data_IF_709411460561
#
_entry.id   IF_709411460561
#
_cell.length_a   1.000
_cell.length_b   1.000
_cell.length_c   1.000
_cell.angle_alpha   90.00
_cell.angle_beta   90.00
_cell.angle_gamma   90.00
#
_symmetry.space_group_name_H-M   'P 1'
#
loop_
_entity.id
_entity.type
_entity.pdbx_description
1 polymer ?
#
# COMPACT_ATOMS: atom_id res chain seq x y z
N UNK A 1 -0.32 22.53 -11.15
CA UNK A 1 0.30 22.55 -9.53
C UNK A 1 -1.20 22.23 -8.42
N UNK A 2 -1.17 21.88 -7.30
CA UNK A 2 -2.00 21.90 -6.63
C UNK A 2 -2.80 23.26 -6.01
N UNK A 3 -4.32 23.44 -6.16
CA UNK A 3 -4.73 24.27 -5.48
C UNK A 3 -4.62 24.65 -4.18
N UNK A 4 -4.43 25.67 -3.78
CA UNK A 4 -4.04 26.02 -2.31
C UNK A 4 -5.50 26.68 -1.90
N UNK A 5 -6.26 25.98 -2.12
CA UNK A 5 -8.20 25.66 -1.79
C UNK A 5 -8.77 24.52 -1.13
N UNK A 6 -9.49 24.76 -0.14
CA UNK A 6 -10.40 22.80 -0.13
C UNK A 6 -10.39 22.06 -1.30
N UNK A 7 -9.98 21.44 -1.62
CA UNK A 7 -9.99 20.27 -2.53
C UNK A 7 -11.74 19.93 -2.61
N UNK A 8 -12.21 19.71 -3.89
CA UNK A 8 -13.50 19.17 -4.28
C UNK A 8 -12.78 17.47 -4.43
N UNK A 9 -13.99 16.28 -4.85
CA UNK A 9 -13.68 15.31 -4.89
C UNK A 9 -12.99 15.20 -6.19
N UNK A 10 -13.16 15.31 -7.24
CA UNK A 10 -13.18 15.81 -8.48
C UNK A 10 -11.47 16.38 -8.42
N UNK A 11 -10.79 17.30 -7.74
CA UNK A 11 -10.00 18.08 -7.72
C UNK A 11 -9.08 17.06 -7.39
N UNK A 12 -9.19 15.96 -6.26
CA UNK A 12 -8.17 14.85 -5.58
C UNK A 12 -7.85 13.84 -6.98
N UNK A 13 -9.07 13.29 -7.69
CA UNK A 13 -9.46 12.55 -8.58
C UNK A 13 -8.23 12.82 -9.73
N UNK A 14 -8.80 13.96 -10.27
CA UNK A 14 -7.55 14.50 -11.31
C UNK A 14 -6.60 14.51 -10.86
N UNK A 15 -6.04 15.28 -9.47
CA UNK A 15 -4.95 15.48 -9.24
C UNK A 15 -4.34 14.46 -9.34
N UNK A 16 -4.58 13.31 -8.42
CA UNK A 16 -3.76 12.19 -8.49
C UNK A 16 -3.34 11.89 -9.99
N UNK A 17 -4.27 11.58 -10.96
CA UNK A 17 -3.93 10.92 -11.90
C UNK A 17 -3.30 11.99 -12.94
N UNK A 18 -3.19 12.98 -13.05
CA UNK A 18 -2.46 14.09 -13.16
C UNK A 18 -0.73 13.97 -12.86
N UNK A 19 -0.69 13.86 -11.28
CA UNK A 19 0.87 13.46 -10.62
C UNK A 19 1.20 12.20 -11.27
N UNK A 20 -0.11 11.37 -11.42
CA UNK A 20 0.74 9.87 -11.66
C UNK A 20 1.09 9.79 -13.31
N UNK A 21 0.21 10.17 -13.90
CA UNK A 21 0.65 10.71 -15.36
C UNK A 21 2.32 11.43 -15.60
N UNK A 22 2.24 12.34 -14.73
CA UNK A 22 3.61 13.40 -14.99
C UNK A 22 4.89 12.65 -14.60
N UNK A 23 4.59 11.97 -13.20
CA UNK A 23 5.97 11.15 -12.06
C UNK A 23 6.20 9.83 -12.78
N UNK A 24 5.04 8.64 -13.33
CA UNK A 24 5.08 7.29 -13.45
C UNK A 24 6.26 6.44 -13.72
N UNK A 25 7.28 7.22 -14.75
CA UNK A 25 8.54 6.37 -14.45
C UNK A 25 9.29 6.55 -13.42
N UNK A 26 8.83 7.74 -12.50
CA UNK A 26 9.98 7.36 -11.32
C UNK A 26 9.12 6.69 -10.24
N UNK A 27 8.51 6.53 -10.40
CA UNK A 27 7.25 5.86 -9.42
C UNK A 27 7.24 4.30 -9.81
N UNK A 28 7.34 4.12 -10.65
CA UNK A 28 7.62 2.94 -11.63
C UNK A 28 8.92 1.85 -11.76
N UNK A 29 9.68 3.40 -11.64
CA UNK A 29 11.39 2.82 -11.32
C UNK A 29 11.55 2.00 -10.00
N UNK A 30 11.08 2.83 -8.93
CA UNK A 30 11.31 2.73 -7.60
C UNK A 30 10.45 1.14 -7.36
N UNK A 31 8.95 1.23 -7.63
CA UNK A 31 8.33 -0.09 -7.47
C UNK A 31 8.58 -1.27 -8.17
N UNK A 32 9.15 -1.34 -9.48
CA UNK A 32 9.76 -2.46 -9.82
C UNK A 32 10.72 -3.20 -9.26
N UNK A 33 11.78 -2.14 -9.06
CA UNK A 33 13.00 -2.11 -8.22
C UNK A 33 13.03 -3.14 -7.00
N UNK A 34 11.41 -2.79 -5.95
CA UNK A 34 10.98 -3.39 -5.23
C UNK A 34 10.42 -4.48 -5.65
N UNK A 35 9.93 -4.89 -6.37
CA UNK A 35 9.42 -5.53 -6.87
C UNK A 35 10.08 -7.03 -7.06
N UNK A 36 11.43 -6.27 -7.84
CA UNK A 36 12.09 -7.35 -8.69
C UNK A 36 12.72 -8.02 -7.30
N UNK A 37 13.01 -7.52 -6.70
CA UNK A 37 13.72 -7.90 -4.93
C UNK A 37 12.90 -8.54 -4.09
N UNK A 38 11.80 -8.51 -4.49
CA UNK A 38 10.51 -8.84 -3.41
C UNK A 38 10.64 -10.29 -4.27
N UNK A 39 9.99 -10.81 -5.45
CA UNK A 39 10.00 -11.63 -6.18
C UNK A 39 10.90 -12.74 -6.25
N UNK A 40 12.13 -12.30 -5.86
CA UNK A 40 13.38 -13.04 -5.71
C UNK A 40 13.69 -13.36 -4.13
N UNK A 41 13.04 -12.46 -3.38
CA UNK A 41 12.99 -13.16 -2.17
C UNK A 41 12.01 -14.63 -2.17
N UNK A 42 10.87 -13.63 -2.32
CA UNK A 42 9.81 -15.27 -2.25
C UNK A 42 9.88 -16.12 -2.91
N UNK A 43 10.18 -16.04 -4.30
CA UNK A 43 11.00 -17.37 -4.61
C UNK A 43 12.04 -18.06 -3.97
N UNK A 44 12.71 -17.77 -3.00
CA UNK A 44 13.80 -18.43 -3.08
C UNK A 44 12.90 -18.48 -1.49
N UNK A 45 12.45 -18.13 -0.81
CA UNK A 45 11.47 -18.48 0.65
C UNK A 45 11.09 -19.76 0.13
N UNK A 46 9.98 -19.48 -1.08
CA UNK A 46 9.04 -20.88 -1.40
C UNK A 46 9.95 -22.21 -1.74
N UNK A 47 11.27 -21.93 -2.67
CA UNK A 47 11.85 -22.97 -3.16
C UNK A 47 12.46 -23.62 -1.60
N UNK A 48 13.09 -23.03 -0.69
CA UNK A 48 13.63 -23.70 0.39
C UNK A 48 12.53 -23.92 1.57
N UNK A 49 10.94 -23.81 1.28
CA UNK A 49 10.28 -23.99 2.01
C UNK A 49 9.42 -25.67 1.18
N UNK A 50 9.72 -25.67 -0.26
CA UNK A 50 9.14 -26.74 -0.99
C UNK A 50 10.60 -27.77 -0.53
N UNK A 51 11.85 -27.43 -0.74
CA UNK A 51 12.88 -28.34 -0.17
C UNK A 51 12.74 -29.27 0.98
N UNK A 52 12.41 -28.20 2.03
CA UNK A 52 12.01 -28.81 3.43
C UNK A 52 10.71 -29.78 3.32
N UNK A 53 10.07 -29.63 2.34
CA UNK A 53 8.57 -30.49 2.64
C UNK A 53 8.76 -31.30 2.31
N UNK A 54 9.60 -31.56 0.55
CA UNK A 54 9.54 -32.69 -0.24
C UNK A 54 9.76 -33.95 -0.10
N UNK A 55 10.15 -34.35 0.93
CA UNK A 55 10.79 -35.57 1.89
C UNK A 55 9.50 -36.09 2.71
N UNK A 56 8.57 -35.42 2.91
CA UNK A 56 7.26 -35.71 4.04
C UNK A 56 6.30 -35.47 3.03
N UNK A 57 6.12 -35.40 1.66
CA UNK A 57 4.84 -34.71 0.26
C UNK A 57 4.70 -36.60 0.18
N UNK A 58 5.42 -37.32 -0.01
CA UNK A 58 4.92 -38.52 -0.54
C UNK A 58 3.95 -39.69 0.42
N UNK A 59 4.96 -39.24 1.56
CA UNK A 59 3.69 -40.33 2.95
C UNK A 59 2.71 -39.54 3.13
N UNK A 60 2.46 -38.47 3.13
CA UNK A 60 1.23 -37.74 3.33
C UNK A 60 -0.18 -38.01 2.19
N UNK A 61 0.60 -37.71 1.12
CA UNK A 61 -0.72 -37.87 -0.13
C UNK A 61 -0.80 -39.22 -0.62
N UNK A 62 0.21 -40.42 -0.09
CA UNK A 62 0.08 -41.59 -0.91
C UNK A 62 -0.54 -42.68 0.63
N UNK A 63 -0.99 -42.35 1.58
CA UNK A 63 -1.21 -42.28 2.99
C UNK A 63 -2.73 -43.60 2.46
N UNK A 64 -2.88 -44.90 2.72
CA UNK A 64 -3.69 -46.16 2.65
C UNK A 64 -4.97 -45.22 2.60
N UNK A 65 -5.93 -45.28 1.95
CA UNK A 65 -7.10 -45.46 2.16
C UNK A 65 -8.05 -45.63 3.30
N UNK A 66 -8.41 -44.84 4.57
CA UNK A 66 -8.88 -44.66 5.95
C UNK A 66 -7.90 -44.10 6.32
N UNK A 67 -6.67 -44.46 6.26
CA UNK A 67 -5.52 -44.21 7.58
C UNK A 67 -5.11 -42.51 7.51
N UNK A 68 -4.91 -41.67 8.75
CA UNK A 68 -4.74 -40.50 9.01
C UNK A 68 -3.21 -40.52 8.53
N UNK A 69 -2.70 -39.42 8.00
CA UNK A 69 -1.28 -39.20 7.84
C UNK A 69 -1.01 -39.43 9.10
N UNK A 70 1.01 -39.66 9.27
CA UNK A 70 1.08 -39.07 10.91
C UNK A 70 1.71 -37.62 10.92
N UNK A 71 1.65 -38.06 12.52
CA UNK A 71 1.48 -36.76 12.85
C UNK A 71 3.13 -35.95 12.45
N UNK A 72 4.05 -36.89 12.18
CA UNK A 72 5.43 -36.98 11.92
C UNK A 72 5.65 -36.00 10.65
N UNK A 73 5.07 -36.43 9.60
CA UNK A 73 4.67 -36.08 7.91
C UNK A 73 4.11 -34.71 8.42
N UNK A 74 2.90 -34.40 8.66
CA UNK A 74 1.99 -33.49 9.15
C UNK A 74 2.78 -32.09 9.25
N UNK A 75 3.08 -31.83 10.22
CA UNK A 75 3.32 -31.28 11.25
C UNK A 75 4.87 -30.57 10.51
N UNK A 76 5.83 -30.99 9.94
CA UNK A 76 6.64 -30.17 8.97
C UNK A 76 6.09 -30.09 7.69
N UNK A 77 5.13 -29.88 7.39
CA UNK A 77 4.27 -29.75 6.18
C UNK A 77 3.36 -28.30 7.06
N UNK A 78 2.85 -28.19 8.17
CA UNK A 78 2.09 -27.27 8.43
C UNK A 78 3.13 -26.47 8.94
N UNK A 79 4.37 -26.55 9.86
CA UNK A 79 5.32 -25.37 10.01
C UNK A 79 6.23 -24.61 8.81
N UNK A 80 6.13 -25.63 7.64
CA UNK A 80 6.73 -24.60 6.75
C UNK A 80 5.30 -24.33 5.98
N UNK A 81 4.47 -24.29 5.82
CA UNK A 81 3.30 -24.04 5.56
C UNK A 81 3.21 -22.44 6.35
N UNK A 82 3.34 -22.35 7.64
CA UNK A 82 3.44 -21.15 8.53
C UNK A 82 4.33 -20.35 8.45
N UNK A 83 5.79 -20.78 8.09
CA UNK A 83 6.90 -20.05 7.91
C UNK A 83 6.94 -18.88 6.41
N UNK A 84 6.16 -19.85 5.45
CA UNK A 84 6.22 -19.33 4.30
C UNK A 84 5.13 -18.16 4.30
N UNK A 85 3.86 -18.64 4.85
CA UNK A 85 2.50 -17.85 5.13
C UNK A 85 3.47 -16.08 5.39
N UNK A 86 4.23 -16.56 6.87
CA UNK A 86 4.32 -15.28 7.54
C UNK A 86 5.69 -14.53 6.87
N UNK A 87 6.53 -14.95 6.18
CA UNK A 87 7.61 -14.71 5.39
C UNK A 87 7.36 -13.92 4.22
N UNK A 88 6.02 -14.88 3.66
CA UNK A 88 5.32 -13.73 2.52
C UNK A 88 4.79 -12.62 2.91
N UNK A 89 3.70 -12.35 4.27
CA UNK A 89 3.33 -11.53 4.56
C UNK A 89 4.52 -10.59 5.28
N UNK A 90 5.61 -10.56 5.61
CA UNK A 90 6.45 -9.43 5.67
C UNK A 90 6.84 -9.41 4.70
N UNK A 91 7.40 -10.04 3.22
CA UNK A 91 8.12 -9.41 2.35
C UNK A 91 7.12 -8.51 1.79
N UNK A 92 5.76 -8.76 1.52
CA UNK A 92 5.13 -8.27 0.78
C UNK A 92 4.35 -6.96 1.71
N UNK A 93 4.04 -6.71 2.72
CA UNK A 93 3.92 -5.25 3.61
C UNK A 93 5.34 -5.15 3.70
N UNK A 94 6.59 -5.22 3.45
CA UNK A 94 7.50 -4.50 3.74
C UNK A 94 7.89 -3.92 2.39
N UNK A 95 7.52 -4.75 1.24
CA UNK A 95 7.56 -4.50 -0.38
C UNK A 95 6.33 -3.14 -0.82
N UNK A 96 5.03 -2.95 0.43
CA UNK A 96 4.14 -2.34 0.00
C UNK A 96 4.31 -1.02 0.71
N UNK A 97 5.19 -0.79 1.97
CA UNK A 97 5.02 -0.11 2.30
C UNK A 97 6.71 1.14 1.74
N UNK A 98 7.68 0.61 0.94
CA UNK A 98 8.37 1.04 0.35
C UNK A 98 7.81 1.78 -0.85
N UNK A 99 6.63 0.86 -1.92
CA UNK A 99 5.79 1.53 -2.98
C UNK A 99 5.38 2.58 -2.37
N UNK A 100 4.52 2.50 -1.49
CA UNK A 100 3.83 3.55 -0.60
C UNK A 100 4.61 4.62 -0.24
N UNK A 101 5.48 4.86 0.63
CA UNK A 101 6.46 5.64 1.06
C UNK A 101 6.85 6.52 -0.56
N UNK A 102 7.45 5.41 -1.28
CA UNK A 102 7.43 6.39 -2.76
C UNK A 102 6.66 7.71 -3.57
N UNK A 103 5.70 6.48 -3.62
CA UNK A 103 4.38 7.12 -4.32
C UNK A 103 4.09 8.90 -3.20
N UNK A 104 4.22 8.87 -1.93
CA UNK A 104 4.16 9.76 -1.18
C UNK A 104 5.17 10.87 -1.18
N UNK A 105 6.24 9.91 -1.58
CA UNK A 105 7.57 10.93 -1.51
C UNK A 105 7.50 12.05 -3.03
N UNK A 106 6.88 11.09 -3.98
CA UNK A 106 6.68 12.22 -5.58
C UNK A 106 5.49 13.03 -4.86
N UNK A 107 4.61 12.84 -4.46
CA UNK A 107 3.69 13.38 -4.03
C UNK A 107 4.22 14.78 -3.08
N UNK A 108 4.85 14.48 -2.02
CA UNK A 108 5.19 15.96 -1.56
C UNK A 108 6.35 16.92 -1.99
N UNK A 109 7.53 16.18 -2.66
CA UNK A 109 8.12 16.83 -3.77
C UNK A 109 7.21 18.00 -4.63
N UNK A 110 5.88 17.19 -5.71
CA UNK A 110 5.10 17.71 -6.58
C UNK A 110 4.48 18.81 -5.69
N UNK A 111 4.68 18.99 -3.96
CA UNK A 111 3.43 19.85 -3.28
C UNK A 111 4.22 20.77 -3.11
N UNK A 112 5.59 21.03 -2.80
CA UNK A 112 6.10 21.66 -2.37
C UNK A 112 7.37 22.88 -3.35
N UNK A 113 7.13 21.85 -4.62
CA UNK A 113 8.03 22.69 -5.75
C UNK A 113 9.35 21.97 -5.99
N UNK A 114 10.03 21.05 -5.19
CA UNK A 114 11.47 20.63 -4.98
C UNK A 114 11.78 19.46 -6.52
N UNK A 115 12.84 19.11 -7.20
CA UNK A 115 13.43 18.78 -7.95
C UNK A 115 13.18 17.49 -7.68
N UNK A 116 12.15 16.49 -8.40
CA UNK A 116 11.93 15.40 -8.23
C UNK A 116 12.67 14.54 -8.83
N UNK A 117 13.90 13.35 -8.15
CA UNK A 117 14.78 12.90 -8.66
C UNK A 117 14.80 11.44 -8.12
N UNK A 118 14.99 10.69 -8.93
CA UNK A 118 15.10 9.10 -8.63
C UNK A 118 15.56 8.38 -7.26
N UNK A 119 17.09 9.37 -7.30
CA UNK A 119 17.91 9.03 -6.30
C UNK A 119 16.79 9.55 -5.06
N UNK A 120 17.12 10.62 -4.94
CA UNK A 120 15.83 11.45 -3.94
C UNK A 120 14.42 10.74 -3.06
N UNK A 121 13.57 10.01 -4.36
CA UNK A 121 12.68 9.22 -4.10
C UNK A 121 13.20 8.06 -3.51
N UNK A 122 13.79 7.35 -3.90
CA UNK A 122 14.22 5.64 -3.38
C UNK A 122 15.14 6.41 -1.73
N UNK A 123 15.53 7.30 -1.65
CA UNK A 123 16.15 7.10 -0.10
C UNK A 123 15.29 7.39 0.87
N UNK A 124 14.18 8.54 0.22
CA UNK A 124 13.36 8.75 1.19
C UNK A 124 12.09 7.40 1.22
N UNK A 125 12.15 7.04 0.18
CA UNK A 125 11.16 5.39 0.13
C UNK A 125 11.90 4.42 1.15
N UNK A 126 13.05 3.99 1.28
CA UNK A 126 13.98 3.49 1.82
C UNK A 126 13.95 3.72 3.25
N UNK A 127 13.92 4.97 3.62
CA UNK A 127 14.20 5.47 4.68
C UNK A 127 12.85 5.47 5.78
N UNK A 128 12.24 5.55 5.42
CA UNK A 128 10.61 5.83 5.72
C UNK A 128 10.36 5.06 5.78
N UNK A 129 10.57 3.46 4.81
CA UNK A 129 9.77 1.94 4.77
C UNK A 129 9.76 1.19 6.30
N UNK A 130 10.49 1.64 7.35
CA UNK A 130 10.30 0.45 8.83
C UNK A 130 9.15 1.63 9.03
N UNK A 131 8.95 2.93 9.70
CA UNK A 131 8.22 3.99 9.84
C UNK A 131 6.75 3.66 8.95
N UNK A 132 6.82 3.67 7.85
CA UNK A 132 5.70 2.95 7.16
C UNK A 132 5.21 1.59 7.64
N UNK A 133 5.84 0.43 7.43
CA UNK A 133 5.23 -0.61 7.35
C UNK A 133 5.08 -0.48 9.11
N UNK A 134 5.46 -0.22 9.88
CA UNK A 134 4.70 0.15 11.53
C UNK A 134 3.48 0.25 11.65
N UNK A 135 3.05 1.78 10.42
CA UNK A 135 1.89 1.86 10.68
C UNK A 135 1.22 1.69 9.82
N UNK A 136 1.35 0.98 9.08
CA UNK A 136 0.12 -0.31 8.12
C UNK A 136 0.18 -1.25 9.20
N UNK A 137 1.15 -2.11 10.03
CA UNK A 137 0.63 -2.70 10.77
C UNK A 137 0.09 -2.50 11.70
N UNK A 138 0.09 -1.49 12.39
CA UNK A 138 -0.54 -1.41 13.69
C UNK A 138 -1.68 -0.88 13.14
N UNK A 139 -2.21 -0.35 11.94
CA UNK A 139 -3.35 0.41 11.26
C UNK A 139 -4.20 -0.83 11.35
N UNK A 140 -3.58 -2.11 10.13
CA UNK A 140 -4.43 -3.18 10.23
C UNK A 140 -4.64 -3.75 10.94
N UNK A 141 -3.97 -4.41 11.85
CA UNK A 141 -3.80 -5.09 13.05
C UNK A 141 -4.94 -4.58 13.75
N UNK A 142 -4.99 -3.18 14.04
CA UNK A 142 -6.18 -2.66 14.86
C UNK A 142 -7.85 -2.35 14.01
N UNK A 143 -7.60 -2.59 13.42
CA UNK A 143 -8.41 -2.34 11.90
C UNK A 143 -9.32 -3.66 11.80
N UNK A 144 -8.27 -5.18 11.88
CA UNK A 144 -8.34 -6.06 12.07
C UNK A 144 -9.30 -6.94 13.28
N UNK A 145 -8.86 -6.42 13.99
CA UNK A 145 -9.19 -7.03 15.53
C UNK A 145 -11.14 -7.43 15.92
N UNK A 146 -11.82 -6.41 14.99
CA UNK A 146 -13.28 -7.27 14.78
C UNK A 146 -13.50 -8.38 14.25
N UNK A 147 -12.87 -8.66 13.39
CA UNK A 147 -12.67 -10.06 12.29
C UNK A 147 -11.74 -10.90 12.88
N UNK A 148 -10.92 -10.28 13.69
CA UNK A 148 -9.97 -11.69 14.58
C UNK A 148 -11.15 -11.94 15.74
N UNK A 149 -11.47 -10.94 16.60
CA UNK A 149 -12.45 -11.60 17.72
C UNK A 149 -13.77 -12.83 17.21
N UNK A 150 -14.32 -12.16 15.69
CA UNK A 150 -15.40 -12.87 15.75
C UNK A 150 -14.43 -14.50 15.26
N UNK A 151 -13.48 -14.75 14.53
CA UNK A 151 -12.82 -15.76 14.44
C UNK A 151 -12.40 -16.67 15.48
N UNK A 152 -11.34 -16.08 16.26
CA UNK A 152 -10.72 -16.36 17.92
C UNK A 152 -12.62 -16.86 18.68
N UNK A 153 -13.63 -16.66 18.42
CA UNK A 153 -14.69 -17.32 18.83
C UNK A 153 -15.10 -18.29 18.12
N UNK A 154 -15.22 -18.26 16.80
CA UNK A 154 -16.14 -19.26 16.18
C UNK A 154 -14.88 -20.51 16.03
N UNK A 155 -13.88 -20.09 15.85
CA UNK A 155 -12.95 -21.04 15.54
C UNK A 155 -12.92 -22.76 16.68
N UNK A 156 -12.77 -22.31 17.96
CA UNK A 156 -12.52 -23.22 18.68
C UNK A 156 -14.49 -23.98 18.62
N UNK A 157 -15.51 -22.79 18.61
CA UNK A 157 -16.81 -23.10 18.69
C UNK A 157 -17.26 -24.24 17.70
N UNK A 158 -16.10 -24.43 16.34
CA UNK A 158 -16.49 -25.29 15.67
C UNK A 158 -15.65 -26.32 15.62
N UNK A 159 -14.69 -26.47 16.44
CA UNK A 159 -14.10 -27.58 16.57
C UNK A 159 -14.28 -28.59 17.34
N UNK A 160 -15.15 -27.82 18.89
CA UNK A 160 -16.22 -28.27 19.45
C UNK A 160 -17.36 -29.09 19.60
N UNK A 161 -17.93 -28.60 18.44
CA UNK A 161 -19.26 -29.23 18.18
C UNK A 161 -19.17 -29.61 16.79
N UNK A 162 -18.36 -29.96 15.81
CA UNK A 162 -17.80 -30.34 14.77
C UNK A 162 -18.75 -32.14 14.81
N UNK A 163 -18.69 -32.49 15.57
CA UNK A 163 -19.36 -34.13 15.46
C UNK A 163 -20.47 -33.72 15.91
N UNK A 164 -21.53 -33.06 16.57
CA UNK A 164 -22.53 -32.76 17.02
C UNK A 164 -23.52 -31.55 16.13
N UNK A 165 -22.70 -30.97 15.21
CA UNK A 165 -23.68 -29.58 14.80
C UNK A 165 -24.13 -30.45 13.58
N UNK A 166 -25.41 -29.95 13.17
CA UNK A 166 -25.40 -30.13 11.69
C UNK A 166 -24.91 -29.24 10.89
N UNK A 167 -24.73 -29.87 9.58
CA UNK A 167 -23.76 -29.04 8.48
C UNK A 167 -24.66 -27.70 8.40
N UNK A 168 -23.82 -26.39 8.18
CA UNK A 168 -24.45 -25.43 8.32
C UNK A 168 -25.06 -24.58 9.80
N UNK A 169 -24.87 -24.91 10.33
CA UNK A 169 -25.29 -24.28 11.51
C UNK A 169 -24.76 -23.16 12.63
N UNK A 170 -23.01 -23.38 11.94
CA UNK A 170 -22.13 -22.85 12.48
C UNK A 170 -22.26 -21.45 11.49
N UNK A 171 -22.48 -21.70 10.33
CA UNK A 171 -22.36 -20.69 9.03
C UNK A 171 -22.99 -20.10 9.51
N UNK A 172 -24.46 -19.85 10.28
CA UNK A 172 -25.04 -18.73 10.54
C UNK A 172 -24.62 -18.37 11.52
N UNK A 173 -24.08 -17.96 13.20
CA UNK A 173 -22.84 -16.81 13.59
C UNK A 173 -22.02 -16.88 12.95
N UNK A 174 -21.14 -17.34 12.01
CA UNK A 174 -19.75 -16.45 11.44
C UNK A 174 -20.65 -15.78 10.63
N UNK A 175 -21.78 -15.89 9.85
CA UNK A 175 -21.70 -15.00 9.13
C UNK A 175 -22.31 -13.35 9.73
N UNK A 176 -23.39 -13.62 10.78
CA UNK A 176 -23.94 -12.40 11.83
C UNK A 176 -22.43 -12.13 12.31
N UNK A 177 -21.27 -12.73 12.83
CA UNK A 177 -20.41 -12.14 13.16
C UNK A 177 -19.51 -11.35 12.53
N UNK A 178 -19.27 -11.74 11.61
CA UNK A 178 -18.55 -11.12 10.13
C UNK A 178 -19.30 -9.66 9.45
N UNK A 179 -20.97 -10.43 9.41
CA UNK A 179 -21.70 -8.75 9.38
C UNK A 179 -21.58 -7.71 10.37
N UNK A 180 -21.63 -8.11 11.43
CA UNK A 180 -20.92 -7.14 12.37
C UNK A 180 -20.21 -6.17 12.83
N UNK A 181 -18.42 -7.43 12.48
CA UNK A 181 -17.39 -7.01 12.51
C UNK A 181 -17.40 -5.86 11.28
N UNK A 182 -17.61 -6.01 10.25
CA UNK A 182 -17.39 -5.58 8.84
C UNK A 182 -17.49 -3.95 9.04
N UNK A 183 -18.40 -3.66 9.62
CA UNK A 183 -18.85 -1.98 9.50
C UNK A 183 -17.68 -1.29 10.99
N UNK A 184 -17.30 -2.10 11.60
CA UNK A 184 -16.50 -1.75 12.41
C UNK A 184 -14.91 -1.88 12.37
N UNK A 185 -14.24 -2.59 11.28
CA UNK A 185 -13.14 -2.90 10.07
C UNK A 185 -13.19 -1.50 9.48
N UNK A 186 -14.59 -1.56 8.68
CA UNK A 186 -14.27 -0.31 7.99
C UNK A 186 -13.82 0.83 8.72
N UNK A 187 -15.25 1.28 9.80
CA UNK A 187 -14.85 2.46 9.88
C UNK A 187 -13.36 2.82 11.01
N UNK A 188 -12.60 1.75 11.33
CA UNK A 188 -11.26 1.99 12.08
C UNK A 188 -10.25 2.05 10.90
N UNK A 189 -10.14 1.58 9.42
CA UNK A 189 -9.52 1.45 8.75
C UNK A 189 -9.83 2.76 7.54
N UNK A 190 -10.87 3.48 7.41
CA UNK A 190 -10.86 4.75 7.17
C UNK A 190 -10.28 6.19 8.22
N UNK A 191 -10.36 5.70 9.09
CA UNK A 191 -9.72 6.36 10.46
C UNK A 191 -8.44 6.21 10.75
N UNK A 192 -7.74 5.41 10.18
CA UNK A 192 -6.37 5.11 10.07
C UNK A 192 -5.53 5.37 8.82
N UNK A 193 -6.86 5.44 7.41
CA UNK A 193 -6.27 5.43 5.89
C UNK A 193 -5.47 6.61 5.70
N UNK A 194 -5.46 7.89 6.63
CA UNK A 194 -4.27 8.64 6.42
C UNK A 194 -3.27 8.43 6.46
N UNK A 195 -2.56 7.90 7.73
CA UNK A 195 -1.20 7.57 8.68
C UNK A 195 -0.55 7.29 7.36
N UNK A 196 -0.38 6.52 6.59
CA UNK A 196 0.45 6.42 5.53
C UNK A 196 0.85 7.93 5.10
N UNK A 197 0.18 8.71 4.34
CA UNK A 197 0.51 10.10 4.28
C UNK A 197 1.32 11.01 5.66
N UNK A 198 0.53 10.68 6.62
CA UNK A 198 1.65 11.47 8.12
C UNK A 198 2.53 10.78 7.95
N UNK A 199 3.26 9.91 8.05
CA UNK A 199 4.49 9.02 7.71
C UNK A 199 5.39 10.08 6.92
N UNK A 200 5.10 10.17 5.74
CA UNK A 200 5.73 10.85 4.90
C UNK A 200 5.82 12.18 4.78
N UNK A 201 4.57 12.74 4.95
CA UNK A 201 4.44 14.45 4.96
C UNK A 201 4.88 15.39 5.96
N UNK A 202 4.99 14.72 7.51
CA UNK A 202 5.52 14.99 8.68
C UNK A 202 6.49 14.49 9.46
N UNK A 203 7.28 13.19 8.60
CA UNK A 203 8.30 12.71 8.87
C UNK A 203 7.86 12.14 10.59
N UNK A 204 6.77 11.36 10.76
CA UNK A 204 5.56 11.24 12.02
C UNK A 204 6.56 9.81 12.05
N UNK A 205 7.06 9.35 13.07
CA UNK A 205 6.68 7.91 13.55
C UNK A 205 5.06 6.63 13.65
N UNK A 206 5.47 5.58 13.37
CA UNK A 206 4.13 4.87 13.18
C UNK A 206 2.99 5.21 14.10
N UNK A 207 2.97 4.99 15.83
CA UNK A 207 2.35 5.50 16.35
C UNK A 207 1.63 6.81 16.19
N UNK A 208 2.47 8.30 16.43
CA UNK A 208 2.12 9.38 15.96
C UNK A 208 1.53 9.42 14.54
N UNK A 209 1.70 9.00 13.55
CA UNK A 209 1.05 8.81 12.42
C UNK A 209 -0.46 8.36 12.37
N UNK A 210 -0.60 7.64 13.01
CA UNK A 210 -1.75 7.21 13.32
C UNK A 210 -3.04 8.15 14.22
N UNK A 211 -2.13 8.35 15.35
CA UNK A 211 -2.99 9.29 16.01
C UNK A 211 -2.97 10.39 14.94
N UNK A 212 -2.35 10.86 14.44
CA UNK A 212 -2.27 12.21 13.46
C UNK A 212 -3.68 11.97 12.64
N UNK A 213 -3.87 10.29 12.28
CA UNK A 213 -4.99 10.39 11.00
C UNK A 213 -5.95 10.20 12.06
N UNK A 214 -6.20 9.77 13.01
CA UNK A 214 -7.32 9.87 13.59
C UNK A 214 -7.69 11.55 14.10
N UNK A 215 -6.95 12.00 14.30
CA UNK A 215 -7.40 13.44 14.71
C UNK A 215 -7.78 14.40 13.06
N UNK A 216 -7.22 14.02 12.44
CA UNK A 216 -7.57 14.36 10.82
C UNK A 216 -8.92 14.29 10.72
N UNK A 217 -9.52 13.16 10.58
CA UNK A 217 -10.74 12.12 10.47
C UNK A 217 -11.39 12.31 11.25
N UNK A 218 -11.29 13.11 12.43
CA UNK A 218 -12.52 13.33 13.52
C UNK A 218 -13.16 14.32 12.98
N UNK A 219 -14.85 14.20 12.62
CA UNK A 219 -15.62 14.83 12.35
C UNK A 219 -16.27 15.09 10.57
N UNK A 220 -15.28 14.64 10.11
CA UNK A 220 -15.12 14.53 8.65
C UNK A 220 -15.41 13.22 7.87
N UNK A 221 -15.51 11.83 8.83
CA UNK A 221 -15.31 10.55 8.30
C UNK A 221 -16.38 10.12 7.51
N UNK A 222 -17.49 10.74 6.88
CA UNK A 222 -18.18 10.59 5.86
C UNK A 222 -17.54 10.62 4.34
N UNK A 223 -17.19 11.68 4.22
CA UNK A 223 -16.17 12.69 3.58
C UNK A 223 -15.07 12.10 3.17
N UNK A 224 -13.85 11.56 4.45
CA UNK A 224 -13.00 10.97 3.88
C UNK A 224 -13.69 9.38 3.49
N UNK A 225 -14.48 8.58 4.07
CA UNK A 225 -14.50 7.52 3.48
C UNK A 225 -14.87 7.61 2.10
N UNK A 226 -16.05 8.76 1.67
CA UNK A 226 -16.81 9.01 0.29
C UNK A 226 -15.56 9.43 -0.64
N UNK A 227 -14.85 9.78 -0.51
CA UNK A 227 -13.27 9.81 -1.20
C UNK A 227 -12.26 8.71 -1.58
N UNK A 228 -12.25 7.75 -0.15
CA UNK A 228 -11.12 7.10 -0.57
C UNK A 228 -12.47 5.52 -1.52
N UNK A 229 -13.23 6.05 -0.98
CA UNK A 229 -14.14 5.08 -1.81
C UNK A 229 -14.37 4.83 -3.30
N UNK A 230 -14.54 6.00 -3.43
CA UNK A 230 -14.54 6.63 -5.26
C UNK A 230 -13.12 5.86 -5.52
N UNK A 231 -12.05 6.98 -4.93
CA UNK A 231 -11.11 6.32 -5.16
C UNK A 231 -10.50 4.73 -5.47
N UNK A 232 -11.16 4.20 -4.16
CA UNK A 232 -11.19 2.61 -4.40
C UNK A 232 -11.45 2.02 -5.86
N UNK A 233 -12.85 2.22 -5.74
CA UNK A 233 -13.22 1.95 -6.97
C UNK A 233 -12.58 2.32 -8.34
N UNK A 234 -12.17 3.43 -8.36
CA UNK A 234 -11.30 4.38 -9.59
C UNK A 234 -10.12 3.33 -9.72
N UNK A 235 -9.32 3.16 -8.66
CA UNK A 235 -8.26 2.27 -8.57
C UNK A 235 -8.48 0.80 -8.87
N UNK A 236 -9.62 0.06 -7.87
CA UNK A 236 -9.43 -1.29 -8.81
C UNK A 236 -10.00 -1.62 -9.79
N UNK A 237 -10.96 -0.91 -10.81
CA UNK A 237 -11.62 -0.51 -12.19
C UNK A 237 -10.70 -0.60 -13.42
N UNK A 238 -9.60 0.57 -13.03
CA UNK A 238 -8.94 0.37 -13.93
C UNK A 238 -7.13 -0.14 -13.96
N UNK A 239 -6.93 -0.80 -12.63
CA UNK A 239 -5.75 -1.76 -12.27
C UNK A 239 -6.40 -3.04 -12.69
N UNK A 240 -7.66 -3.51 -12.83
CA UNK A 240 -8.47 -4.86 -13.18
C UNK A 240 -8.49 -4.56 -14.88
N UNK A 241 -8.49 -3.66 -15.45
CA UNK A 241 -8.77 -3.56 -16.54
C UNK A 241 -7.09 -3.14 -17.09
N UNK A 242 -6.83 -2.94 -16.42
CA UNK A 242 -5.22 -3.32 -16.94
C UNK A 242 -4.60 -5.14 -16.75
N UNK A 243 -5.31 -5.68 -15.37
CA UNK A 243 -4.65 -6.26 -15.49
C UNK A 243 -5.64 -8.07 -16.67
N UNK A 244 -6.41 -7.26 -17.12
CA UNK A 244 -7.50 -8.30 -17.89
C UNK A 244 -6.69 -9.20 -18.94
N UNK A 245 -6.41 -8.12 -20.05
CA UNK A 245 -5.79 -8.70 -21.10
C UNK A 245 -4.84 -9.75 -20.86
N UNK A 246 -3.98 -9.36 -20.02
CA UNK A 246 -2.65 -10.54 -19.37
C UNK A 246 -3.18 -11.50 -18.90
N UNK A 247 -4.40 -11.25 -18.02
CA UNK A 247 -5.16 -13.11 -17.55
C UNK A 247 -5.45 -13.41 -18.33
N UNK A 248 -6.47 -13.07 -19.78
CA UNK A 248 -7.07 -13.60 -20.96
C UNK A 248 -5.80 -14.35 -21.56
N UNK A 249 -5.28 -13.81 -21.92
CA UNK A 249 -3.43 -14.41 -22.89
C UNK A 249 -3.71 -15.42 -21.69
N UNK A 250 -2.85 -15.66 -21.10
CA UNK A 250 -2.35 -16.79 -19.61
C UNK A 250 -3.72 -17.51 -19.57
N UNK A 251 -5.20 -17.57 -19.50
CA UNK A 251 -6.19 -18.54 -19.30
C UNK A 251 -6.08 -19.11 -20.83
N UNK A 252 -5.94 -18.31 -22.21
CA UNK A 252 -5.96 -19.13 -23.08
C UNK A 252 -4.66 -19.84 -23.46
N UNK A 253 -3.93 -19.67 -22.68
CA UNK A 253 -2.60 -20.63 -22.94
C UNK A 253 -2.42 -21.56 -21.76
N UNK A 254 -3.04 -21.26 -20.56
CA UNK A 254 -2.94 -22.52 -19.77
C UNK A 254 -3.84 -23.66 -20.00
N UNK A 255 -4.74 -23.68 -20.48
CA UNK A 255 -5.90 -24.48 -20.43
C UNK A 255 -5.93 -25.67 -21.68
N UNK A 256 -5.19 -24.80 -22.69
CA UNK A 256 -4.69 -26.15 -23.61
C UNK A 256 -3.34 -26.44 -23.99
N UNK A 257 -2.51 -25.92 -23.01
CA UNK A 257 -1.15 -26.56 -22.61
C UNK A 257 -1.55 -27.52 -21.30
N UNK A 258 -2.37 -27.66 -20.31
CA UNK A 258 -2.67 -28.66 -19.96
C UNK A 258 -3.28 -29.79 -20.64
N UNK A 259 -4.30 -29.79 -21.86
CA UNK A 259 -4.81 -30.88 -22.36
C UNK A 259 -3.68 -31.18 -23.47
N UNK A 260 -2.85 -30.38 -24.04
CA UNK A 260 -1.88 -31.03 -24.76
C UNK A 260 -1.19 -31.76 -23.85
N UNK A 261 -0.86 -31.88 -22.98
CA UNK A 261 0.45 -32.64 -21.29
C UNK A 261 -0.50 -33.77 -21.76
N UNK A 262 -1.90 -34.25 -21.75
CA UNK A 262 -2.81 -35.12 -21.46
C UNK A 262 -2.29 -35.76 -22.99
N UNK A 263 -2.06 -35.36 -23.79
CA UNK A 263 -2.24 -35.81 -25.51
C UNK A 263 -1.10 -36.20 -25.92
N UNK A 264 0.15 -36.68 -25.61
CA UNK A 264 1.34 -36.84 -25.32
C UNK A 264 2.29 -35.86 -25.76
N UNK A 265 2.16 -34.76 -25.55
CA UNK A 265 3.34 -33.55 -26.11
C UNK A 265 4.57 -33.62 -24.91
N UNK A 266 5.81 -33.56 -25.56
CA UNK A 266 6.53 -33.59 -24.29
C UNK A 266 6.84 -33.01 -23.15
N UNK A 267 6.62 -33.22 -21.67
CA UNK A 267 6.86 -32.75 -20.80
C UNK A 267 7.38 -31.19 -20.45
N UNK A 268 8.72 -31.00 -21.23
CA UNK A 268 9.46 -29.83 -21.39
C UNK A 268 8.47 -28.65 -22.25
N UNK A 269 7.64 -29.29 -23.92
CA UNK A 269 6.81 -28.59 -24.04
C UNK A 269 5.69 -27.87 -23.29
N UNK A 270 5.05 -28.78 -22.97
CA UNK A 270 3.69 -28.27 -21.65
C UNK A 270 4.35 -26.93 -20.65
N UNK A 271 5.72 -27.82 -19.41
CA UNK A 271 6.02 -26.66 -18.93
C UNK A 271 6.74 -25.18 -19.44
N UNK A 272 7.33 -25.29 -20.56
CA UNK A 272 7.65 -24.39 -21.36
C UNK A 272 6.30 -23.12 -21.22
N UNK A 273 5.28 -23.90 -21.92
CA UNK A 273 3.88 -22.65 -22.07
C UNK A 273 3.62 -22.45 -20.85
N UNK A 274 3.63 -23.34 -19.84
CA UNK A 274 3.05 -22.80 -18.54
C UNK A 274 4.15 -21.48 -17.67
N UNK A 275 5.18 -21.70 -17.98
CA UNK A 275 6.08 -20.56 -17.59
C UNK A 275 5.74 -19.53 -18.38
N UNK A 276 5.19 -19.50 -19.54
CA UNK A 276 5.44 -18.24 -20.37
C UNK A 276 3.87 -17.94 -19.89
N UNK A 277 2.58 -18.53 -19.78
CA UNK A 277 1.88 -18.30 -19.24
C UNK A 277 1.40 -17.86 -18.22
N UNK A 278 2.31 -18.11 -16.87
CA UNK A 278 2.81 -17.31 -15.65
C UNK A 278 3.23 -16.04 -15.72
N UNK A 279 4.42 -15.78 -16.63
CA UNK A 279 5.32 -14.54 -16.73
C UNK A 279 4.15 -13.55 -17.24
N UNK A 280 3.63 -14.13 -17.87
CA UNK A 280 2.64 -12.83 -18.80
C UNK A 280 1.35 -12.47 -18.04
N UNK A 281 0.87 -13.78 -16.94
CA UNK A 281 -0.28 -13.30 -16.19
C UNK A 281 0.48 -12.29 -14.47
N UNK A 282 1.44 -12.73 -14.50
CA UNK A 282 2.58 -12.17 -13.41
C UNK A 282 2.39 -10.79 -13.68
N UNK A 283 2.82 -10.51 -15.03
CA UNK A 283 3.44 -8.77 -15.65
C UNK A 283 2.08 -7.93 -15.88
N UNK A 284 0.86 -8.80 -16.11
CA UNK A 284 -0.26 -7.89 -16.15
C UNK A 284 -0.64 -7.56 -14.34
N UNK A 285 -0.25 -8.67 -13.58
CA UNK A 285 -0.34 -8.06 -12.27
C UNK A 285 -0.05 -7.21 -12.00
N UNK A 286 1.42 -7.40 -11.67
CA UNK A 286 2.75 -6.43 -11.46
C UNK A 286 1.94 -4.79 -11.93
N UNK A 287 1.28 -4.57 -12.92
CA UNK A 287 1.56 -3.42 -13.59
C UNK A 287 0.14 -2.97 -13.26
N UNK A 288 -0.97 -3.92 -12.89
CA UNK A 288 -2.75 -3.51 -12.35
C UNK A 288 -2.51 -2.93 -10.91
N UNK A 289 -1.21 -3.92 -10.20
CA UNK A 289 -1.23 -3.81 -8.60
C UNK A 289 -0.57 -2.26 -8.45
N UNK A 290 0.69 -1.96 -9.32
CA UNK A 290 1.14 -0.56 -9.19
C UNK A 290 0.80 0.42 -9.39
N UNK A 291 -0.30 0.28 -10.51
CA UNK A 291 -1.32 1.66 -10.92
C UNK A 291 -2.41 1.65 -9.33
N UNK A 292 -2.92 0.54 -8.90
CA UNK A 292 -3.61 0.52 -7.58
C UNK A 292 -3.27 1.25 -6.24
N UNK A 293 -1.44 0.52 -5.88
CA UNK A 293 -1.25 1.25 -4.77
C UNK A 293 -0.87 2.54 -5.29
N UNK A 294 -0.27 2.58 -6.21
CA UNK A 294 0.39 4.47 -6.86
C UNK A 294 -1.10 5.46 -6.53
N UNK A 295 -2.25 5.01 -7.51
CA UNK A 295 -3.40 5.64 -7.58
C UNK A 295 -3.91 6.00 -6.22
N UNK A 296 -3.95 5.34 -4.99
CA UNK A 296 -4.66 5.16 -3.81
C UNK A 296 -4.10 5.77 -2.82
N UNK A 297 -2.44 5.74 -3.12
CA UNK A 297 -1.24 6.32 -1.96
C UNK A 297 -1.39 8.17 -2.42
N UNK A 298 -1.64 8.49 -3.46
CA UNK A 298 -1.58 9.53 -4.61
C UNK A 298 -3.00 9.74 -3.86
N UNK A 299 -4.24 9.46 -3.94
CA UNK A 299 -5.47 10.05 -3.40
C UNK A 299 -5.43 10.19 -1.84
N UNK A 300 -4.61 9.39 -1.12
CA UNK A 300 -4.56 9.81 0.20
C UNK A 300 -3.82 10.83 0.96
N UNK A 301 -2.62 10.84 -0.17
CA UNK A 301 -1.99 11.92 0.52
C UNK A 301 -2.21 13.52 -0.35
N UNK A 302 -3.13 13.77 -1.06
CA UNK A 302 -4.05 15.06 -2.04
C UNK A 302 -5.18 14.98 -0.73
N UNK A 303 -5.69 13.90 0.12
CA UNK A 303 -7.11 13.77 1.01
C UNK A 303 -6.32 14.41 2.37
N UNK A 304 -5.15 14.30 2.26
CA UNK A 304 -4.41 14.19 3.87
C UNK A 304 -3.98 15.90 3.51
N UNK A 305 -3.46 16.16 2.63
CA UNK A 305 -2.83 17.25 2.60
C UNK A 305 -4.67 18.89 2.55
N UNK A 306 -5.44 18.37 1.28
CA UNK A 306 -7.06 19.23 1.84
C UNK A 306 -7.47 18.93 3.63
N UNK A 307 -7.67 17.63 3.84
CA UNK A 307 -7.74 17.75 5.40
C UNK A 307 -6.78 18.58 6.50
N UNK A 308 -5.63 18.98 5.95
CA UNK A 308 -4.96 20.04 6.69
C UNK A 308 -4.95 21.30 6.56
N UNK A 309 -5.46 21.55 5.15
CA UNK A 309 -5.80 22.95 5.01
C UNK A 309 -7.03 23.34 5.56
N UNK A 310 -8.25 23.10 5.59
CA UNK A 310 -9.31 22.63 6.42
C UNK A 310 -8.94 23.08 7.93
N UNK A 311 -8.45 22.40 8.38
CA UNK A 311 -8.37 22.44 9.78
C UNK A 311 -7.13 23.00 10.47
N UNK A 312 -5.72 23.24 9.85
CA UNK A 312 -5.06 23.61 10.26
C UNK A 312 -4.18 25.36 9.70
N UNK A 313 -5.24 25.95 8.55
CA UNK A 313 -4.60 26.79 7.77
C UNK A 313 -3.48 26.78 7.31
N UNK A 314 -3.25 25.46 6.47
CA UNK A 314 -2.36 25.08 5.93
C UNK A 314 -1.77 26.28 4.57
N UNK A 315 -2.80 26.74 4.15
CA UNK A 315 -2.94 27.61 2.45
C UNK A 315 -2.15 28.77 3.30
N UNK A 316 -2.69 29.21 4.11
CA UNK A 316 -2.21 30.78 4.73
C UNK A 316 -0.52 30.46 5.17
N UNK A 317 -0.66 29.23 5.83
CA UNK A 317 1.05 29.12 6.42
C UNK A 317 2.25 28.65 5.00
N UNK A 318 1.53 28.17 3.85
CA UNK A 318 2.45 28.14 2.86
C UNK A 318 2.64 29.86 1.89
N UNK A 319 1.53 30.82 1.90
CA UNK A 319 1.74 31.93 1.13
C UNK A 319 1.94 32.61 2.24
N UNK A 320 2.42 32.57 3.62
CA UNK A 320 2.93 33.44 4.79
C UNK A 320 4.20 32.67 4.53
N UNK A 321 4.83 32.05 4.26
CA UNK A 321 6.25 31.25 3.80
C UNK A 321 6.77 31.87 2.40
N UNK A 322 5.90 32.06 2.03
CA UNK A 322 6.68 32.35 0.46
C UNK A 322 6.22 34.37 -0.05
N UNK A 323 5.61 34.76 1.13
CA UNK A 323 5.63 36.15 1.02
C UNK A 323 7.40 36.73 1.32
N UNK A 324 7.61 37.24 -0.11
CA UNK A 324 9.07 37.81 0.41
C UNK A 324 8.68 39.37 1.61
N UNK A 325 9.15 39.39 2.51
CA UNK A 325 9.21 40.39 3.18
C UNK A 325 8.82 41.92 2.27
N UNK A 326 7.93 42.26 2.67
CA UNK A 326 8.11 43.90 2.18
C UNK A 326 9.19 44.72 1.95
N UNK A 327 9.79 44.89 1.33
CA UNK A 327 11.01 45.65 0.65
C UNK A 327 11.26 46.73 2.01
N UNK A 328 12.17 46.55 2.57
CA UNK A 328 12.40 47.83 3.68
C UNK A 328 11.92 48.90 2.86
N UNK A 329 10.69 49.70 3.32
CA UNK A 329 11.18 51.18 2.98
C UNK A 329 12.55 51.87 2.56
N UNK A 330 12.43 51.72 0.98
CA UNK A 330 13.83 52.98 0.77
C UNK A 330 13.93 54.18 1.84
N UNK A 331 14.82 53.87 2.40
CA UNK A 331 15.59 55.29 3.68
C UNK A 331 15.68 56.09 2.93
N UNK A 332 14.99 57.31 2.99
CA UNK A 332 15.47 58.21 2.82
C UNK A 332 16.48 58.87 2.36
N UNK A 333 16.91 59.48 1.14
CA UNK A 333 18.35 59.93 0.64
C UNK A 333 18.81 61.18 2.21
N UNK A 334 19.74 60.49 3.04
CA UNK A 334 20.51 61.16 3.91
C UNK A 334 20.83 62.44 3.60
N UNK A 335 20.16 63.43 4.16
CA UNK A 335 20.70 65.07 3.66
C UNK A 335 22.07 65.47 3.64
N UNK A 336 22.50 66.15 2.56
CA UNK A 336 24.14 66.20 2.85
C UNK A 336 24.39 66.97 4.16
N UNK A 337 25.66 66.09 4.64
CA UNK A 337 26.30 66.07 5.51
C UNK A 337 27.38 67.71 4.70
N UNK A 338 26.81 68.71 5.69
CA UNK A 338 27.29 70.34 5.54
C UNK A 338 29.04 69.92 6.52
N UNK A 339 29.81 69.80 5.13
CA UNK A 339 31.26 69.97 5.10
C UNK A 339 31.22 71.56 5.98
N UNK A 340 31.82 71.72 7.30
CA UNK A 340 32.25 72.16 7.75
C UNK A 340 34.01 73.34 7.82
N UNK A 341 33.83 74.44 7.01
CA UNK A 341 34.81 75.21 6.85
C UNK A 341 35.78 75.21 7.34
N UNK A 342 37.17 75.21 7.12
CA UNK A 342 37.95 75.39 7.83
C UNK A 342 38.20 77.05 8.54
N UNK A 343 38.46 76.72 9.62
CA UNK A 343 38.67 78.21 10.69
C UNK A 343 39.83 78.22 10.72
N UNK A 344 40.42 79.05 9.76
CA UNK A 344 41.87 79.96 9.37
C UNK A 344 41.70 80.88 10.26
N UNK A 345 42.65 80.61 11.23
CA UNK A 345 43.37 82.20 11.60
C UNK A 345 43.19 82.18 12.75
N UNK A 346 44.59 82.49 13.39
CA UNK A 346 45.06 83.01 14.31
C UNK A 346 45.65 82.62 16.02
#
# INVERSE_FOLDING_TARGET
MVPLRPLALGDIVTGSFSTLRLHWKRMAGVALLVQAVLLLAMGLVAAASVAAVFPHLEPVFDAPYGEAPTREHVMPLLVAAAVLFVALAVLGMLGMAVISAACLAVLKEAVSGGPTTFAAVRRVAFRRAPAMAGAMFLGYLIAGLPVLAVVAVWAPLAVATASEAAPGALLVPLVLGMLAAFPVAVWLSVRFGLAPAAVVMEDAGPVAALRRSTALVRGDWWRVFGITLVGALLAGAIGYAIQLPFNLIGSFVIVPAIALAEDGVSAAGAITVLVVAVLVTLAGGIAGQLFQIGFMQLVAGLLYTDQRIRREGLAEALLAGHAVPPAAPATAPEPPQQQDAPQDGR
#
